data_IF_802099185859
#
_entry.id   IF_802099185859
#
_cell.length_a   1.000
_cell.length_b   1.000
_cell.length_c   1.000
_cell.angle_alpha   90.00
_cell.angle_beta   90.00
_cell.angle_gamma   90.00
#
_symmetry.space_group_name_H-M   'P 1'
#
loop_
_entity.id
_entity.type
_entity.pdbx_description
1 polymer ?
#
# COMPACT_ATOMS: atom_id res chain seq x y z
N UNK A 1 13.54 21.96 20.85
CA UNK A 1 12.62 22.39 19.41
C UNK A 1 12.18 22.89 19.53
N UNK A 2 12.42 24.27 18.82
CA UNK A 2 10.69 25.08 19.03
C UNK A 2 9.66 24.49 18.32
N UNK A 3 8.26 24.95 19.25
CA UNK A 3 6.85 24.49 19.13
C UNK A 3 6.41 24.92 17.61
N UNK A 4 7.02 25.95 17.10
CA UNK A 4 6.57 26.51 16.19
C UNK A 4 7.27 25.51 14.85
N UNK A 5 8.38 24.56 14.71
CA UNK A 5 8.82 24.18 13.84
C UNK A 5 8.27 22.82 13.66
N UNK A 6 7.25 22.09 15.06
CA UNK A 6 6.86 21.07 14.79
C UNK A 6 5.91 21.24 14.07
N UNK A 7 4.76 22.44 14.50
CA UNK A 7 3.36 22.74 14.04
C UNK A 7 3.36 23.07 12.66
N UNK A 8 4.81 23.48 12.18
CA UNK A 8 4.55 23.43 10.66
C UNK A 8 4.67 22.08 9.91
N UNK A 9 5.72 21.13 10.38
CA UNK A 9 6.16 20.34 10.01
C UNK A 9 4.71 19.33 9.96
N UNK A 10 4.29 19.27 11.31
CA UNK A 10 2.83 18.72 11.14
C UNK A 10 1.49 19.02 10.34
N UNK A 11 1.58 20.60 10.10
CA UNK A 11 0.59 20.88 8.81
C UNK A 11 0.92 20.33 7.10
N UNK A 12 2.04 20.81 7.31
CA UNK A 12 3.01 19.98 5.84
C UNK A 12 2.85 18.57 5.55
N UNK A 13 3.10 17.93 6.79
CA UNK A 13 2.68 16.27 6.62
C UNK A 13 1.17 16.08 6.43
N UNK A 14 0.39 17.09 6.98
CA UNK A 14 -0.86 16.78 6.63
C UNK A 14 -1.41 17.20 5.18
N UNK A 15 -1.05 18.24 4.78
CA UNK A 15 -1.20 18.81 3.20
C UNK A 15 -0.60 17.76 2.16
N UNK A 16 0.78 16.92 2.45
CA UNK A 16 0.91 16.19 1.78
C UNK A 16 0.11 14.89 1.60
N UNK A 17 -0.10 14.23 2.78
CA UNK A 17 -1.14 13.27 3.22
C UNK A 17 -2.95 13.71 2.31
N UNK A 18 -3.53 14.46 2.26
CA UNK A 18 -4.17 15.14 1.77
C UNK A 18 -4.06 14.71 0.42
N UNK A 19 -3.40 15.40 -0.35
CA UNK A 19 -3.20 15.67 -1.71
C UNK A 19 -2.78 14.32 -1.82
N UNK A 20 -1.91 13.77 -1.43
CA UNK A 20 -1.42 11.87 -1.98
C UNK A 20 -3.08 11.44 -2.11
N UNK A 21 -3.84 11.37 -1.38
CA UNK A 21 -4.75 10.52 -1.01
C UNK A 21 -6.06 11.24 -2.22
N UNK A 22 -6.12 12.23 -2.49
CA UNK A 22 -6.65 12.89 -3.54
C UNK A 22 -6.21 12.55 -4.95
N UNK A 23 -4.74 12.22 -5.34
CA UNK A 23 -4.12 11.80 -6.61
C UNK A 23 -4.41 10.20 -6.81
N UNK A 24 -4.40 9.50 -5.43
CA UNK A 24 -4.76 8.16 -5.68
C UNK A 24 -6.48 7.65 -5.96
N UNK A 25 -6.90 8.45 -5.47
CA UNK A 25 -8.61 8.51 -5.27
C UNK A 25 -8.94 9.08 -7.02
N UNK A 26 -8.66 9.86 -8.02
CA UNK A 26 -8.77 10.14 -8.73
C UNK A 26 -8.08 9.07 -9.94
N UNK A 27 -6.82 8.48 -9.24
CA UNK A 27 -6.03 7.46 -10.13
C UNK A 27 -7.13 5.86 -10.38
N UNK A 28 -7.59 5.99 -9.30
CA UNK A 28 -8.62 4.63 -9.10
C UNK A 28 -10.02 5.25 -10.09
N UNK A 29 -10.42 6.34 -10.11
CA UNK A 29 -11.41 6.16 -10.52
C UNK A 29 -10.85 6.15 -12.35
N UNK A 30 -9.91 6.63 -12.99
CA UNK A 30 -9.44 7.05 -14.32
C UNK A 30 -8.75 5.85 -14.77
N UNK A 31 -8.19 4.74 -13.83
CA UNK A 31 -7.60 3.30 -14.24
C UNK A 31 -8.64 2.17 -14.31
N UNK A 32 -9.34 2.32 -14.80
CA UNK A 32 -10.46 1.02 -14.45
C UNK A 32 -9.57 -0.14 -14.80
N UNK A 33 -9.28 -0.94 -13.22
CA UNK A 33 -8.83 -2.26 -13.04
C UNK A 33 -9.89 -2.96 -13.31
N UNK A 34 -9.99 -4.07 -14.33
CA UNK A 34 -11.09 -5.01 -14.84
C UNK A 34 -11.13 -5.83 -13.82
N UNK A 35 -11.50 -5.42 -12.55
CA UNK A 35 -11.17 -6.22 -11.07
C UNK A 35 -12.15 -8.04 -11.36
N UNK A 36 -13.21 -7.96 -12.92
CA UNK A 36 -14.06 -9.09 -12.76
C UNK A 36 -14.22 -9.29 -14.28
N UNK A 37 -13.30 -8.45 -15.09
CA UNK A 37 -13.27 -8.87 -16.57
C UNK A 37 -12.63 -10.28 -16.61
N UNK A 38 -11.92 -10.25 -15.88
CA UNK A 38 -10.93 -12.02 -15.84
C UNK A 38 -11.55 -13.19 -15.16
N UNK A 39 -12.46 -12.51 -14.57
CA UNK A 39 -13.35 -13.36 -13.26
C UNK A 39 -14.59 -14.02 -14.23
N UNK A 40 -15.15 -13.82 -15.01
CA UNK A 40 -16.43 -13.82 -15.27
C UNK A 40 -16.31 -15.27 -16.35
N UNK A 41 -15.59 -15.64 -16.89
CA UNK A 41 -15.01 -16.99 -17.70
C UNK A 41 -14.71 -18.35 -16.69
N UNK A 42 -13.99 -17.87 -15.35
CA UNK A 42 -13.47 -18.40 -14.21
C UNK A 42 -14.15 -18.96 -13.47
N UNK A 43 -15.21 -18.19 -12.98
CA UNK A 43 -16.49 -18.77 -12.09
C UNK A 43 -16.99 -19.62 -12.50
N UNK A 44 -17.20 -20.34 -14.03
CA UNK A 44 -17.93 -21.70 -14.25
C UNK A 44 -17.19 -22.83 -13.83
N UNK A 45 -15.72 -22.39 -13.80
CA UNK A 45 -14.68 -23.69 -13.16
C UNK A 45 -14.14 -23.55 -12.19
N UNK A 46 -14.38 -24.85 -11.57
CA UNK A 46 -13.96 -25.17 -9.87
C UNK A 46 -12.87 -24.39 -9.18
N UNK A 47 -13.46 -23.43 -8.84
CA UNK A 47 -12.37 -22.63 -7.77
C UNK A 47 -11.79 -23.05 -6.39
N UNK A 48 -11.89 -24.44 -6.60
CA UNK A 48 -10.87 -25.43 -5.59
C UNK A 48 -10.07 -26.52 -6.52
N UNK A 49 -9.02 -25.95 -6.59
CA UNK A 49 -7.79 -26.90 -7.05
C UNK A 49 -8.17 -28.52 -6.87
N UNK A 50 -8.11 -29.82 -7.09
CA UNK A 50 -8.30 -31.05 -6.41
C UNK A 50 -6.76 -31.56 -6.18
N UNK A 51 -5.73 -31.21 -6.85
CA UNK A 51 -3.90 -30.67 -7.00
C UNK A 51 -3.55 -29.67 -6.37
N UNK A 52 -2.54 -30.10 -5.22
CA UNK A 52 -1.29 -29.11 -4.73
C UNK A 52 -0.94 -28.43 -5.78
N UNK A 53 -1.73 -27.16 -5.66
CA UNK A 53 -1.11 -25.81 -6.34
C UNK A 53 0.14 -25.43 -6.52
N UNK A 54 1.10 -26.24 -6.49
CA UNK A 54 2.78 -26.01 -6.49
C UNK A 54 2.90 -24.47 -7.63
N UNK A 55 3.52 -23.77 -7.22
CA UNK A 55 3.74 -22.75 -7.61
C UNK A 55 2.52 -21.40 -7.51
N UNK A 56 1.66 -21.62 -6.92
CA UNK A 56 0.73 -20.11 -6.76
C UNK A 56 1.59 -19.10 -6.30
N UNK A 57 2.43 -19.18 -4.93
CA UNK A 57 3.40 -18.10 -5.02
C UNK A 57 4.25 -17.44 -5.76
N UNK A 58 4.89 -18.48 -7.00
CA UNK A 58 5.27 -17.77 -7.95
C UNK A 58 4.93 -16.99 -9.21
N UNK A 59 3.42 -17.78 -9.15
CA UNK A 59 2.54 -17.00 -10.39
C UNK A 59 2.46 -15.55 -9.40
N UNK A 60 1.57 -15.87 -8.55
CA UNK A 60 1.10 -13.93 -8.00
C UNK A 60 2.03 -13.06 -7.73
N UNK A 61 3.09 -14.02 -7.59
CA UNK A 61 4.52 -12.92 -7.25
C UNK A 61 4.81 -12.34 -8.99
N UNK A 62 4.86 -13.01 -9.41
CA UNK A 62 4.82 -12.38 -11.25
C UNK A 62 3.79 -11.57 -11.56
N UNK A 63 2.73 -11.73 -11.07
CA UNK A 63 1.48 -11.66 -11.71
C UNK A 63 1.41 -9.84 -11.19
N UNK A 64 1.73 -9.85 -9.89
CA UNK A 64 2.16 -8.68 -9.15
C UNK A 64 3.24 -7.89 -9.44
N UNK A 65 4.13 -8.34 -10.01
CA UNK A 65 5.15 -7.40 -10.83
C UNK A 65 5.26 -7.21 -12.12
N UNK A 66 4.42 -8.01 -13.01
CA UNK A 66 4.07 -8.20 -14.20
C UNK A 66 2.75 -6.63 -14.34
N UNK A 67 2.17 -6.64 -13.35
CA UNK A 67 0.37 -6.36 -13.48
C UNK A 67 0.55 -5.32 -12.60
N UNK A 68 0.85 -5.28 -11.39
CA UNK A 68 0.70 -4.26 -10.30
C UNK A 68 1.88 -4.26 -9.72
N UNK A 69 2.92 -3.51 -10.19
CA UNK A 69 4.08 -3.14 -9.44
C UNK A 69 4.21 -2.36 -8.58
N UNK A 70 3.60 -1.17 -9.06
CA UNK A 70 2.81 -0.04 -8.14
C UNK A 70 2.62 0.32 -7.20
N UNK A 71 1.56 -1.02 -7.30
CA UNK A 71 0.94 -0.98 -5.99
C UNK A 71 1.31 -1.66 -4.73
N UNK A 72 2.38 -3.26 -5.14
CA UNK A 72 3.41 -3.65 -4.49
C UNK A 72 4.44 -3.06 -3.68
N UNK A 73 4.77 -1.74 -4.68
CA UNK A 73 5.83 -1.05 -4.18
C UNK A 73 5.52 0.12 -3.18
N UNK A 74 3.87 0.64 -4.00
CA UNK A 74 3.26 1.61 -2.94
C UNK A 74 3.15 1.13 -1.07
N UNK A 75 2.48 -0.56 -1.24
CA UNK A 75 2.40 -1.02 0.12
C UNK A 75 3.56 -1.01 0.90
N UNK A 76 4.65 -1.78 0.18
CA UNK A 76 6.22 -2.05 0.65
C UNK A 76 6.74 -0.44 1.22
N UNK A 77 6.59 0.51 0.72
CA UNK A 77 6.41 2.22 1.12
C UNK A 77 5.71 2.43 2.31
N UNK A 78 4.26 1.88 2.25
CA UNK A 78 3.61 2.17 3.41
C UNK A 78 4.11 1.51 4.47
N UNK A 79 4.75 0.27 4.71
CA UNK A 79 5.70 -0.47 5.80
C UNK A 79 6.72 0.15 6.55
N UNK A 80 6.75 0.65 5.71
CA UNK A 80 8.35 1.10 5.68
C UNK A 80 8.20 2.44 6.93
N UNK A 81 7.38 3.38 6.18
CA UNK A 81 6.51 4.54 6.84
C UNK A 81 6.31 4.19 8.32
N UNK A 82 5.40 3.02 8.23
CA UNK A 82 4.93 2.84 9.74
C UNK A 82 5.96 1.84 10.66
N UNK A 83 6.73 1.48 10.07
CA UNK A 83 7.97 1.04 10.72
C UNK A 83 8.50 2.22 11.44
N UNK A 84 9.27 3.44 10.40
CA UNK A 84 9.82 4.37 10.95
C UNK A 84 8.77 5.05 11.99
N UNK A 85 7.59 5.54 11.77
CA UNK A 85 6.71 6.16 12.95
C UNK A 85 6.56 5.20 14.21
N UNK A 86 6.88 3.87 14.09
CA UNK A 86 7.05 3.22 15.56
C UNK A 86 8.11 2.79 16.24
N UNK A 87 9.04 3.04 15.31
CA UNK A 87 10.94 3.74 15.74
C UNK A 87 10.65 5.44 16.92
N UNK A 88 9.82 6.43 15.99
CA UNK A 88 9.80 7.48 16.28
C UNK A 88 9.12 7.91 17.68
N UNK A 89 8.02 6.88 17.67
CA UNK A 89 7.14 6.91 19.21
C UNK A 89 8.03 6.28 20.06
N UNK A 90 9.03 5.31 20.12
CA UNK A 90 9.52 5.08 20.79
C UNK A 90 10.74 5.53 21.76
N UNK A 91 10.94 6.44 20.34
CA UNK A 91 11.96 7.16 20.84
C UNK A 91 12.16 8.71 21.11
N UNK A 92 10.65 8.81 21.43
CA UNK A 92 10.20 9.81 22.23
C UNK A 92 9.64 9.32 23.58
N UNK A 93 9.99 8.44 24.35
CA UNK A 93 9.83 7.87 25.25
C UNK A 93 11.68 8.18 26.57
N UNK A 94 12.35 7.86 25.81
CA UNK A 94 13.95 8.10 26.44
C UNK A 94 14.03 9.05 26.49
N UNK A 95 13.80 10.64 26.04
CA UNK A 95 14.27 11.83 25.65
C UNK A 95 13.52 12.40 27.20
N UNK A 96 12.98 12.20 28.28
CA UNK A 96 12.30 12.27 29.37
C UNK A 96 12.55 12.22 30.69
N UNK A 97 14.46 11.78 30.53
CA UNK A 97 15.26 12.01 31.56
C UNK A 97 16.35 13.42 31.52
#
# INVERSE_FOLDING_TARGET
MSKNLARYGSFAALVVIVFTLLIFSWLAIEVSFPAFEATSGLLSTRLIPLEPFNGIAARVSRFLWEHRALDLTGQAFVIVAAIVCCLALLKSEEAED
#
